data_IF_020218452875
#
_entry.id   IF_020218452875
#
_cell.length_a   1.000
_cell.length_b   1.000
_cell.length_c   1.000
_cell.angle_alpha   90.00
_cell.angle_beta   90.00
_cell.angle_gamma   90.00
#
_symmetry.space_group_name_H-M   'P 1'
#
loop_
_entity.id
_entity.type
_entity.pdbx_description
1 polymer ?
#
# COMPACT_ATOMS: atom_id res chain seq x y z
N UNK A 1 7.11 18.01 -11.77
CA UNK A 1 8.11 16.87 -11.86
C UNK A 1 8.63 16.04 -12.48
N UNK A 2 10.07 15.77 -12.69
CA UNK A 2 10.44 14.31 -13.83
C UNK A 2 9.89 13.27 -13.01
N UNK A 3 9.64 11.68 -13.50
CA UNK A 3 9.59 10.72 -12.97
C UNK A 3 11.15 9.64 -13.15
N UNK A 4 11.36 9.58 -12.50
CA UNK A 4 12.72 9.23 -12.61
C UNK A 4 12.71 7.09 -12.01
N UNK A 5 12.13 6.44 -12.76
CA UNK A 5 11.78 5.29 -12.63
C UNK A 5 13.19 4.39 -12.33
N UNK A 6 13.25 4.22 -10.86
CA UNK A 6 14.04 3.27 -9.99
C UNK A 6 13.64 2.24 -10.22
N UNK A 7 14.48 0.84 -9.95
CA UNK A 7 14.14 -0.02 -10.04
C UNK A 7 14.20 -0.82 -8.16
N UNK A 8 13.11 -0.57 -8.32
CA UNK A 8 12.76 -0.82 -6.57
C UNK A 8 12.72 0.48 -5.23
N UNK A 9 12.77 0.29 -4.09
CA UNK A 9 12.15 1.32 -2.70
C UNK A 9 13.90 0.90 -2.61
N UNK A 10 14.77 0.39 -2.73
CA UNK A 10 16.32 0.54 -2.00
C UNK A 10 16.66 1.68 -2.88
N UNK A 11 16.64 1.17 -4.32
CA UNK A 11 17.61 2.68 -5.28
C UNK A 11 17.05 3.88 -5.08
N UNK A 12 15.85 3.97 -4.89
CA UNK A 12 14.78 4.72 -4.79
C UNK A 12 15.28 5.81 -3.75
N UNK A 13 15.40 5.11 -2.24
CA UNK A 13 15.71 6.03 -0.93
C UNK A 13 16.93 6.41 -0.97
N UNK A 14 17.79 5.20 -2.08
CA UNK A 14 19.11 5.77 -2.31
C UNK A 14 19.04 7.43 -2.63
N UNK A 15 18.77 7.32 -4.26
CA UNK A 15 18.52 8.88 -4.67
C UNK A 15 18.11 9.92 -3.99
N UNK A 16 17.56 9.63 -2.99
CA UNK A 16 16.87 11.11 -2.10
C UNK A 16 17.70 11.31 -1.01
N UNK A 17 18.26 10.16 -0.37
CA UNK A 17 19.09 9.76 0.63
C UNK A 17 20.65 11.07 -0.03
N UNK A 18 20.94 10.54 -1.12
CA UNK A 18 22.10 11.58 -2.12
C UNK A 18 21.96 11.94 -2.58
N UNK A 19 20.80 12.90 -2.48
CA UNK A 19 20.47 14.17 -3.25
C UNK A 19 20.44 14.15 -4.54
N UNK A 20 20.63 13.27 -5.62
CA UNK A 20 19.72 12.92 -6.95
C UNK A 20 18.46 12.90 -6.93
N UNK A 21 17.87 13.18 -6.30
CA UNK A 21 16.32 12.95 -6.54
C UNK A 21 15.71 14.25 -5.35
N UNK A 22 14.68 15.20 -5.53
CA UNK A 22 14.44 15.74 -4.48
C UNK A 22 13.38 15.25 -3.87
N UNK A 23 12.43 14.27 -4.25
CA UNK A 23 11.35 13.43 -4.05
C UNK A 23 11.16 12.74 -3.89
N UNK A 24 10.58 11.37 -3.48
CA UNK A 24 10.25 10.22 -3.81
C UNK A 24 8.66 9.48 -3.69
N UNK A 25 8.29 8.39 -4.12
CA UNK A 25 6.72 8.22 -3.77
C UNK A 25 7.17 6.31 -3.02
N UNK A 26 7.17 6.42 -2.19
CA UNK A 26 7.23 4.69 -1.45
C UNK A 26 6.32 3.96 -0.32
N UNK A 27 6.09 2.85 -0.43
CA UNK A 27 5.94 2.64 1.23
C UNK A 27 6.13 2.80 1.83
N UNK A 28 4.89 3.93 3.13
CA UNK A 28 5.86 4.34 4.32
C UNK A 28 5.95 3.65 5.00
N UNK A 29 5.75 2.28 5.48
CA UNK A 29 6.49 1.06 6.26
C UNK A 29 8.13 1.00 6.32
N UNK A 30 8.81 1.76 4.74
CA UNK A 30 10.16 1.46 4.59
C UNK A 30 10.52 3.02 5.63
N UNK A 31 10.12 3.96 5.79
CA UNK A 31 9.92 5.37 5.59
C UNK A 31 9.83 6.46 7.03
N UNK A 32 8.68 5.55 7.66
CA UNK A 32 8.75 5.97 9.12
C UNK A 32 9.46 5.95 10.74
N UNK A 33 10.10 5.07 9.79
CA UNK A 33 11.15 4.31 10.71
C UNK A 33 12.88 5.13 10.29
N UNK A 34 13.16 6.09 9.61
CA UNK A 34 13.93 6.62 9.14
C UNK A 34 14.12 8.28 9.19
N UNK A 35 13.62 8.50 10.27
CA UNK A 35 12.92 10.23 10.18
C UNK A 35 14.74 11.10 10.13
N UNK A 36 15.51 10.44 10.46
CA UNK A 36 16.79 10.85 9.99
C UNK A 36 17.33 11.33 8.69
N UNK A 37 16.74 10.42 8.08
CA UNK A 37 17.16 10.73 6.36
C UNK A 37 16.05 10.77 5.91
N UNK A 38 14.73 10.57 6.23
CA UNK A 38 13.89 11.02 5.39
C UNK A 38 12.53 11.54 6.11
N UNK A 39 11.90 12.38 5.20
CA UNK A 39 10.44 12.91 5.93
C UNK A 39 9.47 12.64 4.90
N UNK A 40 8.43 12.15 5.91
CA UNK A 40 6.98 11.72 4.71
C UNK A 40 5.97 13.24 4.62
N UNK A 41 5.82 13.90 3.34
CA UNK A 41 5.70 14.96 3.56
C UNK A 41 4.06 15.13 2.83
N UNK A 42 3.74 13.62 2.43
CA UNK A 42 2.30 13.30 2.08
C UNK A 42 1.94 11.77 1.91
N UNK A 43 0.54 11.70 2.28
CA UNK A 43 0.13 10.11 2.88
C UNK A 43 -0.94 9.97 1.27
N UNK A 44 -0.56 9.29 1.13
CA UNK A 44 -1.74 8.49 0.04
C UNK A 44 -2.84 7.60 0.37
N UNK A 45 -3.42 7.73 1.55
CA UNK A 45 -4.45 7.29 2.46
C UNK A 45 -5.82 8.45 2.75
N UNK A 46 -6.88 8.04 3.10
CA UNK A 46 -7.65 9.06 3.67
C UNK A 46 -7.28 9.34 4.62
N UNK A 47 -7.13 9.02 5.76
CA UNK A 47 -6.48 8.93 6.91
C UNK A 47 -4.63 8.56 7.47
N UNK A 48 -4.21 9.28 7.89
CA UNK A 48 -2.91 9.12 8.19
C UNK A 48 -3.08 8.10 9.52
N UNK A 49 -2.53 6.59 9.16
CA UNK A 49 -2.48 6.14 9.97
C UNK A 49 -1.61 5.91 11.38
N UNK A 50 -0.34 6.90 10.98
CA UNK A 50 0.82 6.60 12.08
C UNK A 50 1.11 8.64 12.14
N UNK A 51 0.34 9.04 12.82
CA UNK A 51 0.50 10.79 12.78
C UNK A 51 1.89 11.20 13.27
N UNK A 52 2.22 10.01 14.41
CA UNK A 52 3.68 10.28 15.32
C UNK A 52 4.81 10.24 14.72
N UNK A 53 4.45 9.41 13.98
CA UNK A 53 6.11 8.83 13.09
C UNK A 53 5.81 9.21 11.85
N UNK A 54 5.19 10.02 11.01
CA UNK A 54 4.94 10.94 9.91
C UNK A 54 4.97 12.69 10.07
N UNK A 55 5.68 13.12 10.98
CA UNK A 55 5.18 14.05 11.55
C UNK A 55 3.57 14.50 10.96
N UNK A 56 2.98 14.10 11.63
CA UNK A 56 1.65 14.73 11.06
C UNK A 56 1.34 14.88 9.50
N UNK A 57 1.99 14.18 9.01
CA UNK A 57 1.72 14.38 7.53
C UNK A 57 0.52 14.92 6.41
N UNK A 58 -0.01 15.42 6.01
CA UNK A 58 -1.15 15.09 5.42
C UNK A 58 -1.71 14.13 4.45
N UNK A 59 -2.67 13.99 3.95
CA UNK A 59 -3.30 13.34 3.33
C UNK A 59 -3.24 13.89 2.25
N UNK A 60 -3.43 13.28 0.96
CA UNK A 60 -3.68 14.02 -0.64
C UNK A 60 -4.92 14.76 -0.46
N UNK A 61 -5.70 13.99 0.19
CA UNK A 61 -7.45 14.51 -0.35
C UNK A 61 -7.68 15.60 0.33
N UNK A 62 -7.16 15.28 1.79
CA UNK A 62 -7.02 16.47 2.47
C UNK A 62 -5.97 17.92 2.10
N UNK A 63 -5.02 17.54 1.71
CA UNK A 63 -3.92 18.95 1.54
C UNK A 63 -4.83 19.83 0.12
N UNK A 64 -5.08 18.50 -1.04
CA UNK A 64 -5.29 19.18 -2.44
C UNK A 64 -6.74 19.07 -2.92
N UNK A 65 -7.67 18.46 -2.16
CA UNK A 65 -9.11 18.38 -2.51
C UNK A 65 -9.59 17.35 -3.08
N UNK A 66 -8.63 16.28 -3.46
CA UNK A 66 -8.64 15.18 -4.43
C UNK A 66 -9.89 14.33 -3.66
N UNK A 67 -10.42 13.04 -4.39
CA UNK A 67 -11.19 12.40 -3.95
C UNK A 67 -10.51 10.68 -4.70
N UNK A 68 -9.05 10.63 -4.22
CA UNK A 68 -8.49 9.42 -4.56
C UNK A 68 -8.70 7.96 -3.46
N UNK A 69 -9.16 7.13 -4.16
CA UNK A 69 -8.97 5.86 -3.15
C UNK A 69 -7.84 6.19 -2.60
N UNK A 70 -7.63 5.16 -0.93
CA UNK A 70 -6.41 4.77 -0.70
C UNK A 70 -5.48 3.75 -1.85
N UNK A 71 -4.27 4.34 -1.84
CA UNK A 71 -3.26 4.24 -2.86
C UNK A 71 -2.21 3.18 -1.44
N UNK A 72 -2.94 2.13 -0.81
CA UNK A 72 -2.30 0.93 -0.14
C UNK A 72 -1.27 0.98 -1.30
N UNK A 73 -0.14 0.84 -0.34
CA UNK A 73 1.43 0.35 -1.23
C UNK A 73 1.95 -0.99 -0.98
N UNK A 74 1.48 -2.22 -1.53
CA UNK A 74 1.77 -3.55 -0.90
C UNK A 74 0.62 -4.41 -0.39
N UNK A 75 -0.82 -3.69 -0.91
CA UNK A 75 -1.68 -4.67 -0.84
C UNK A 75 -1.88 -6.01 -1.62
N UNK A 76 -1.99 -6.95 -0.93
CA UNK A 76 -1.56 -8.74 -1.52
C UNK A 76 -2.98 -9.09 -1.17
N UNK A 77 -3.39 -10.22 -2.11
CA UNK A 77 -4.87 -11.33 -2.23
C UNK A 77 -4.26 -12.33 -3.13
N UNK A 78 -5.31 -12.87 -2.88
CA UNK A 78 -5.19 -14.13 -3.77
C UNK A 78 -6.01 -14.57 -4.92
N UNK A 79 -6.07 -14.33 -5.69
CA UNK A 79 -7.24 -14.01 -7.18
C UNK A 79 -7.45 -15.45 -7.08
N UNK A 80 -8.66 -15.58 -7.07
CA UNK A 80 -9.30 -17.35 -7.24
C UNK A 80 -10.55 -17.07 -8.09
N UNK A 81 -10.52 -18.10 -9.31
CA UNK A 81 -11.03 -18.05 -10.17
C UNK A 81 -13.11 -18.31 -9.74
N UNK A 82 -13.53 -17.56 -10.35
CA UNK A 82 -15.62 -17.59 -9.99
C UNK A 82 -15.72 -18.98 -9.88
N UNK A 83 -15.68 -19.87 -10.62
CA UNK A 83 -16.01 -21.40 -11.54
C UNK A 83 -15.43 -21.83 -10.42
N UNK A 84 -14.15 -21.59 -9.78
CA UNK A 84 -13.82 -22.77 -8.59
C UNK A 84 -14.50 -22.56 -7.55
N UNK A 85 -14.83 -21.08 -7.07
CA UNK A 85 -15.84 -20.75 -5.81
C UNK A 85 -17.27 -21.51 -6.00
N UNK A 86 -17.31 -21.57 -7.11
CA UNK A 86 -18.87 -22.10 -7.48
C UNK A 86 -19.21 -23.28 -7.13
N UNK A 87 -17.94 -24.07 -8.06
CA UNK A 87 -17.76 -25.40 -7.71
C UNK A 87 -17.13 -26.01 -6.27
N UNK A 88 -16.60 -24.94 -5.98
CA UNK A 88 -16.40 -25.78 -4.31
C UNK A 88 -16.42 -24.92 -3.21
N UNK A 89 -17.63 -24.73 -2.76
CA UNK A 89 -18.02 -23.79 -1.80
C UNK A 89 -17.20 -23.82 -0.62
N UNK A 90 -17.53 -24.50 -0.21
CA UNK A 90 -16.62 -25.56 1.47
C UNK A 90 -15.25 -25.15 1.12
N UNK A 91 -14.49 -25.84 0.23
CA UNK A 91 -12.82 -25.25 0.23
C UNK A 91 -12.84 -23.59 0.09
N UNK A 92 -13.41 -23.11 -0.95
CA UNK A 92 -13.14 -21.36 -0.31
C UNK A 92 -13.76 -20.94 0.70
N UNK A 93 -14.68 -21.21 1.15
CA UNK A 93 -14.59 -20.96 3.03
C UNK A 93 -14.06 -20.99 3.87
N UNK A 94 -12.93 -22.40 3.47
CA UNK A 94 -11.76 -23.12 4.30
C UNK A 94 -10.62 -21.98 4.10
N UNK A 95 -10.36 -21.83 3.07
CA UNK A 95 -9.93 -20.94 2.67
C UNK A 95 -9.76 -19.26 3.59
N UNK A 96 -10.76 -19.03 3.01
CA UNK A 96 -11.22 -17.10 3.76
C UNK A 96 -11.05 -17.30 5.20
N UNK A 97 -11.94 -18.42 5.74
CA UNK A 97 -11.73 -18.47 7.23
C UNK A 97 -10.30 -18.78 7.90
N UNK A 98 -9.12 -19.86 7.02
CA UNK A 98 -8.02 -19.58 7.75
C UNK A 98 -7.68 -18.73 7.70
N UNK A 99 -7.33 -17.59 6.34
CA UNK A 99 -6.62 -16.43 6.21
C UNK A 99 -7.41 -15.15 7.11
N UNK A 100 -8.40 -15.39 7.45
CA UNK A 100 -8.99 -14.96 9.01
C UNK A 100 -8.46 -15.30 10.20
N UNK A 101 -8.47 -16.61 10.35
CA UNK A 101 -7.57 -16.82 11.80
C UNK A 101 -6.28 -16.27 12.04
N UNK A 102 -5.17 -16.47 10.91
CA UNK A 102 -3.86 -15.66 11.06
C UNK A 102 -3.77 -14.23 11.36
N UNK A 103 -4.75 -13.60 11.01
CA UNK A 103 -5.22 -12.24 10.94
C UNK A 103 -4.96 -11.95 12.58
N UNK A 104 -5.80 -12.83 13.24
CA UNK A 104 -6.09 -12.70 15.21
C UNK A 104 -4.79 -13.55 15.58
N UNK A 105 -4.06 -13.63 14.85
CA UNK A 105 -3.14 -14.88 15.44
C UNK A 105 -1.76 -13.87 16.06
N UNK A 106 -1.58 -14.31 17.49
CA UNK A 106 -0.62 -13.19 18.47
C UNK A 106 0.85 -13.44 17.44
N UNK A 107 1.18 -14.89 17.18
CA UNK A 107 2.43 -14.76 16.55
C UNK A 107 2.50 -14.47 15.28
N UNK A 108 1.39 -14.16 14.50
CA UNK A 108 1.60 -13.43 13.36
C UNK A 108 1.84 -11.86 13.52
N UNK A 109 1.53 -11.46 14.44
CA UNK A 109 1.54 -9.79 14.53
C UNK A 109 3.05 -9.56 15.45
N UNK A 110 3.43 -10.89 16.21
CA UNK A 110 4.79 -10.62 16.58
C UNK A 110 5.94 -10.81 15.19
N UNK A 111 5.33 -11.67 14.23
CA UNK A 111 6.13 -12.17 13.35
C UNK A 111 6.09 -10.76 11.97
N UNK A 112 5.13 -10.12 12.05
CA UNK A 112 5.45 -8.22 11.69
C UNK A 112 5.81 -7.28 12.08
N UNK A 113 6.22 -7.46 13.59
CA UNK A 113 6.96 -6.31 14.27
C UNK A 113 7.88 -6.77 14.16
N UNK A 114 8.82 -7.90 14.28
CA UNK A 114 10.22 -8.40 13.84
C UNK A 114 10.77 -7.91 12.77
N UNK A 115 9.73 -7.95 11.71
CA UNK A 115 10.29 -7.19 10.51
C UNK A 115 10.22 -5.36 10.34
N UNK A 116 9.84 -4.85 11.78
CA UNK A 116 9.85 -3.60 12.02
C UNK A 116 8.62 -3.03 10.99
N UNK A 117 8.38 -3.59 10.74
CA UNK A 117 6.65 -3.20 9.84
C UNK A 117 6.04 -2.42 10.90
N UNK A 118 5.26 -1.54 10.53
CA UNK A 118 4.30 -0.39 11.46
C UNK A 118 2.92 -1.77 11.55
N UNK A 119 2.42 -2.13 13.06
CA UNK A 119 1.42 -3.00 12.61
C UNK A 119 0.16 -2.66 12.12
N UNK A 120 0.13 -1.25 12.67
CA UNK A 120 -1.38 0.02 11.89
C UNK A 120 -1.38 -0.08 10.67
N UNK A 121 -0.19 -0.67 9.57
CA UNK A 121 -0.43 -1.06 8.34
C UNK A 121 -1.17 -1.94 8.16
N UNK A 122 -1.28 -3.08 8.69
CA UNK A 122 -1.69 -4.79 8.45
C UNK A 122 -2.99 -4.26 9.05
N UNK A 123 -3.83 -4.79 7.88
CA UNK A 123 -5.03 -5.23 7.64
C UNK A 123 -5.55 -6.25 6.85
N UNK A 124 -7.00 -6.73 7.59
CA UNK A 124 -7.86 -7.81 6.98
C UNK A 124 -8.61 -7.05 5.54
N UNK A 125 -8.17 -7.85 4.70
CA UNK A 125 -9.98 -7.23 3.55
C UNK A 125 -10.31 -8.30 2.76
N UNK A 126 -11.46 -8.00 2.75
CA UNK A 126 -12.46 -9.70 2.40
C UNK A 126 -11.96 -9.56 0.75
N UNK A 127 -13.13 -10.36 0.44
CA UNK A 127 -13.39 -10.57 -1.44
C UNK A 127 -13.96 -9.26 -1.76
N UNK A 128 -15.23 -8.52 -1.02
CA UNK A 128 -15.51 -7.21 -1.53
C UNK A 128 -14.68 -6.22 -1.65
N UNK A 129 -13.65 -5.99 -0.59
CA UNK A 129 -13.04 -4.65 -0.02
C UNK A 129 -11.88 -5.38 -1.36
N UNK A 130 -11.74 -6.54 -1.36
CA UNK A 130 -10.88 -6.55 -2.57
C UNK A 130 -11.03 -6.14 -4.00
N UNK A 131 -12.29 -6.71 -3.85
CA UNK A 131 -12.62 -6.18 -5.56
C UNK A 131 -13.26 -5.13 -5.82
N UNK A 132 -13.64 -4.40 -4.58
CA UNK A 132 -13.72 -2.33 -4.61
C UNK A 132 -12.45 -1.99 -4.33
N UNK A 133 -11.27 -2.62 -3.83
CA UNK A 133 -9.71 -2.13 -4.02
C UNK A 133 -9.84 -2.18 -5.99
N UNK A 134 -9.81 -3.09 -6.31
CA UNK A 134 -9.48 -3.69 -7.67
C UNK A 134 -9.60 -2.54 -8.48
N UNK A 135 -11.58 -2.32 -8.21
CA UNK A 135 -12.09 -1.55 -9.42
C UNK A 135 -11.48 0.07 -9.62
N UNK A 136 -11.06 0.47 -8.11
CA UNK A 136 -11.08 1.55 -7.76
C UNK A 136 -9.19 2.03 -8.31
N UNK A 137 -8.54 0.98 -8.41
CA UNK A 137 -6.77 1.11 -9.22
C UNK A 137 -6.91 1.19 -9.99
N UNK A 138 -8.39 0.11 -11.36
CA UNK A 138 -8.67 0.17 -12.96
C UNK A 138 -9.10 1.24 -13.15
N UNK A 139 -10.19 1.97 -12.36
CA UNK A 139 -10.15 3.41 -12.74
C UNK A 139 -9.62 4.57 -12.85
N UNK A 140 -8.37 4.25 -11.57
CA UNK A 140 -7.36 5.20 -11.98
C UNK A 140 -6.54 4.87 -12.94
N UNK A 141 -6.39 4.10 -13.08
CA UNK A 141 -5.22 3.38 -14.07
C UNK A 141 -5.85 4.29 -15.45
N UNK A 142 -7.32 4.01 -15.45
CA UNK A 142 -7.65 4.80 -16.52
C UNK A 142 -7.38 6.42 -16.73
N UNK A 143 -7.98 7.11 -16.30
CA UNK A 143 -7.75 8.22 -15.75
C UNK A 143 -6.12 8.82 -15.88
N UNK A 144 -5.48 8.28 -15.88
CA UNK A 144 -4.32 8.52 -15.47
C UNK A 144 -3.02 7.70 -16.62
N UNK A 145 -3.98 7.03 -17.73
CA UNK A 145 -3.76 6.16 -18.76
C UNK A 145 -2.35 6.91 -19.37
N UNK A 146 -2.47 8.15 -19.83
CA UNK A 146 -1.74 8.75 -20.85
C UNK A 146 -0.55 9.15 -20.19
N UNK A 147 -0.76 9.28 -18.60
CA UNK A 147 0.81 9.04 -18.05
C UNK A 147 1.15 8.03 -17.92
N UNK A 148 1.26 7.04 -17.79
CA UNK A 148 1.36 5.91 -17.93
C UNK A 148 2.05 4.99 -18.82
N UNK A 149 2.61 6.16 -20.36
CA UNK A 149 3.30 5.78 -21.50
C UNK A 149 4.43 5.92 -21.39
N UNK A 150 5.46 5.14 -20.85
CA UNK A 150 6.90 5.44 -21.46
C UNK A 150 7.45 5.48 -22.69
N UNK A 151 8.36 6.45 -22.92
CA UNK A 151 8.49 6.75 -24.36
C UNK A 151 10.26 6.23 -23.86
N UNK A 152 9.64 4.97 -24.40
CA UNK A 152 11.14 4.06 -24.86
C UNK A 152 11.90 4.59 -25.37
#
# INVERSE_FOLDING_TARGET
FNPIPLSGGKNTRAGVETGEMDLAALPAGGIVNRPKNFKVVLMFTHKNPLPDRSDNAPTVNAKFGTNLPDLVAGARAFGIKKEAIEKNPDRFKILTETLLKVFDDPDYKEAIVKTKAPWEFIGYGNADECAAYAKAMTDIGKDYKDLLTGKG
#
